data_IF_721515591072
#
_entry.id   IF_721515591072
#
_cell.length_a   1.000
_cell.length_b   1.000
_cell.length_c   1.000
_cell.angle_alpha   90.00
_cell.angle_beta   90.00
_cell.angle_gamma   90.00
#
_symmetry.space_group_name_H-M   'P 1'
#
loop_
_entity.id
_entity.type
_entity.pdbx_description
1 polymer ?
#
# COMPACT_ATOMS: atom_id res chain seq x y z
N UNK A 1 -5.02 33.96 -4.09
CA UNK A 1 -4.59 32.99 -3.67
C UNK A 1 -5.94 32.27 -3.02
N UNK A 2 -6.22 31.34 -3.67
CA UNK A 2 -7.27 30.28 -3.66
C UNK A 2 -7.17 29.36 -2.85
N UNK A 3 -7.22 28.87 -2.00
CA UNK A 3 -7.40 27.70 -1.29
C UNK A 3 -8.43 26.59 -1.51
N UNK A 4 -8.30 26.52 -2.67
CA UNK A 4 -8.89 25.02 -2.98
C UNK A 4 -8.67 24.00 -2.42
N UNK A 5 -8.82 23.51 -0.74
CA UNK A 5 -9.24 22.64 -0.42
C UNK A 5 -10.91 22.19 -0.35
N UNK A 6 -11.17 21.31 -1.04
CA UNK A 6 -12.60 20.32 -1.80
C UNK A 6 -12.39 19.94 0.14
N UNK A 7 -13.52 20.27 0.46
CA UNK A 7 -14.15 19.64 1.88
C UNK A 7 -14.36 18.45 1.72
N UNK A 8 -13.65 17.75 2.03
CA UNK A 8 -14.68 16.20 2.24
C UNK A 8 -15.22 15.93 2.88
N UNK A 9 -16.94 15.68 2.68
CA UNK A 9 -17.59 15.49 3.27
C UNK A 9 -17.75 13.59 4.19
N UNK A 10 -18.52 14.12 5.40
CA UNK A 10 -18.42 12.97 6.30
C UNK A 10 -18.87 11.52 5.55
N UNK A 11 -19.31 11.94 5.05
CA UNK A 11 -19.62 10.62 4.18
C UNK A 11 -18.93 9.63 3.15
N UNK A 12 -17.26 10.31 3.13
CA UNK A 12 -16.46 10.02 2.47
C UNK A 12 -15.65 9.14 2.72
N UNK A 13 -15.60 9.35 3.98
CA UNK A 13 -15.00 8.41 5.30
C UNK A 13 -15.72 7.11 5.99
N UNK A 14 -17.47 7.24 5.80
CA UNK A 14 -18.14 5.91 6.15
C UNK A 14 -17.56 4.70 5.47
N UNK A 15 -17.19 3.68 6.10
CA UNK A 15 -16.97 2.30 5.53
C UNK A 15 -18.37 1.53 5.17
N UNK A 16 -18.42 0.75 4.25
CA UNK A 16 -19.57 -0.08 3.37
C UNK A 16 -19.22 -1.07 4.67
N UNK A 17 -20.48 -1.36 4.51
CA UNK A 17 -21.27 -2.84 5.57
C UNK A 17 -20.50 -3.92 5.08
N UNK A 18 -20.28 -4.76 6.44
CA UNK A 18 -19.37 -6.24 6.25
C UNK A 18 -20.12 -6.56 7.32
N UNK A 19 -20.44 -8.37 7.02
CA UNK A 19 -20.51 -9.45 7.34
C UNK A 19 -19.80 -10.09 7.26
N UNK A 20 -18.95 -11.06 8.20
CA UNK A 20 -18.07 -12.26 7.74
C UNK A 20 -19.01 -13.12 7.29
N UNK A 21 -18.69 -14.16 6.09
CA UNK A 21 -19.35 -15.10 5.85
C UNK A 21 -19.59 -16.51 6.65
N UNK A 22 -18.85 -16.06 7.80
CA UNK A 22 -19.51 -17.65 8.99
C UNK A 22 -20.24 -17.00 9.81
N UNK A 23 -20.58 -16.11 10.19
CA UNK A 23 -21.51 -15.80 11.30
C UNK A 23 -22.97 -15.68 11.27
N UNK A 24 -23.28 -16.33 9.83
CA UNK A 24 -24.69 -16.23 9.22
C UNK A 24 -25.17 -18.06 8.89
N UNK A 25 -25.16 -19.20 9.62
CA UNK A 25 -25.70 -20.81 9.48
C UNK A 25 -26.16 -20.81 10.67
N UNK A 26 -27.42 -20.13 10.68
CA UNK A 26 -28.63 -20.70 11.40
C UNK A 26 -29.86 -20.02 10.88
N UNK A 27 -30.64 -19.89 9.68
CA UNK A 27 -31.67 -19.65 8.63
C UNK A 27 -30.78 -18.96 7.28
N UNK A 28 -31.24 -20.02 6.47
CA UNK A 28 -32.23 -19.83 5.08
C UNK A 28 -32.12 -18.69 4.34
N UNK A 29 -31.23 -18.81 3.02
CA UNK A 29 -31.02 -18.09 1.69
C UNK A 29 -29.86 -18.00 0.84
N UNK A 30 -29.80 -19.39 0.34
CA UNK A 30 -29.08 -19.01 -1.05
C UNK A 30 -28.69 -17.96 -1.37
N UNK A 31 -26.71 -17.33 -1.77
CA UNK A 31 -26.95 -16.17 -2.18
C UNK A 31 -25.44 -16.54 -2.63
N UNK A 32 -25.36 -17.19 -4.13
CA UNK A 32 -24.25 -17.64 -4.67
C UNK A 32 -23.44 -16.24 -4.74
N UNK A 33 -22.55 -16.23 -4.10
CA UNK A 33 -21.55 -14.99 -4.75
C UNK A 33 -20.19 -16.08 -5.12
N UNK A 34 -19.61 -15.54 -6.25
CA UNK A 34 -18.62 -16.29 -7.28
C UNK A 34 -17.39 -15.30 -6.30
N UNK A 35 -16.25 -16.08 -5.42
CA UNK A 35 -15.39 -15.93 -5.00
C UNK A 35 -13.88 -15.14 -6.56
N UNK A 36 -14.00 -14.07 -6.18
CA UNK A 36 -12.87 -13.20 -7.42
C UNK A 36 -12.36 -13.46 -6.69
N UNK A 37 -11.26 -14.54 -7.03
CA UNK A 37 -9.40 -14.56 -6.92
C UNK A 37 -8.70 -13.30 -7.83
N UNK A 38 -7.92 -12.50 -7.00
CA UNK A 38 -7.58 -11.62 -8.03
C UNK A 38 -6.30 -11.68 -8.24
N UNK A 39 -6.24 -12.49 -9.49
CA UNK A 39 -5.50 -12.79 -10.59
C UNK A 39 -5.68 -11.91 -12.15
N UNK A 40 -5.32 -10.87 -12.02
CA UNK A 40 -5.28 -10.18 -13.26
C UNK A 40 -4.63 -10.07 -14.26
N UNK A 41 -4.26 -11.20 -15.27
CA UNK A 41 -3.98 -10.95 -16.16
C UNK A 41 -4.73 -10.03 -17.01
N UNK A 42 -3.75 -9.32 -17.96
CA UNK A 42 -4.27 -8.60 -19.33
C UNK A 42 -4.55 -9.91 -20.05
N UNK A 43 -6.10 -9.67 -20.50
CA UNK A 43 -7.16 -10.27 -21.18
C UNK A 43 -7.35 -9.08 -21.87
N UNK A 44 -6.68 -8.91 -23.68
CA UNK A 44 -7.34 -8.30 -24.34
C UNK A 44 -8.66 -8.76 -25.11
N UNK A 45 -9.55 -8.43 -25.74
CA UNK A 45 -10.96 -8.31 -25.78
C UNK A 45 -10.68 -8.82 -27.44
N UNK A 46 -10.74 -10.48 -27.88
CA UNK A 46 -11.10 -10.75 -28.97
C UNK A 46 -12.36 -12.23 -28.93
N UNK A 47 -12.76 -12.05 -30.28
CA UNK A 47 -14.81 -12.67 -30.47
C UNK A 47 -14.83 -13.63 -30.12
N UNK A 48 -15.68 -14.01 -29.32
CA UNK A 48 -15.94 -15.33 -29.24
C UNK A 48 -16.52 -16.15 -30.53
N UNK A 49 -16.20 -17.49 -30.23
CA UNK A 49 -16.61 -18.32 -31.32
C UNK A 49 -15.80 -19.92 -30.39
N UNK A 50 -16.80 -20.89 -29.98
CA UNK A 50 -17.56 -21.94 -28.95
C UNK A 50 -16.37 -23.21 -28.94
N UNK A 51 -16.13 -23.67 -28.19
CA UNK A 51 -15.30 -24.77 -27.92
C UNK A 51 -14.65 -25.69 -26.99
N UNK A 52 -15.29 -26.75 -26.43
CA UNK A 52 -14.61 -27.09 -24.97
C UNK A 52 -13.33 -27.75 -24.62
N UNK A 53 -13.24 -27.63 -23.26
CA UNK A 53 -12.11 -28.74 -23.18
C UNK A 53 -10.65 -28.45 -22.37
N UNK A 54 -10.61 -27.89 -21.50
CA UNK A 54 -9.46 -27.27 -20.97
C UNK A 54 -8.37 -28.11 -20.54
N UNK A 55 -7.82 -28.56 -20.73
CA UNK A 55 -6.19 -29.28 -20.48
C UNK A 55 -5.55 -28.37 -21.06
N UNK A 56 -4.88 -27.54 -19.44
CA UNK A 56 -3.85 -26.42 -20.04
C UNK A 56 -2.60 -27.19 -20.26
N UNK A 57 -2.29 -27.49 -21.69
CA UNK A 57 -1.57 -27.49 -22.45
C UNK A 57 -0.43 -26.36 -21.97
N UNK A 58 0.67 -26.60 -20.76
CA UNK A 58 2.01 -25.63 -20.24
C UNK A 58 2.79 -25.43 -21.54
N UNK A 59 2.47 -24.42 -21.98
CA UNK A 59 3.07 -24.17 -23.45
C UNK A 59 4.52 -23.72 -23.16
N UNK A 60 5.41 -24.42 -23.91
CA UNK A 60 6.66 -24.35 -23.56
C UNK A 60 7.49 -22.87 -23.35
N UNK A 61 7.68 -22.12 -21.89
CA UNK A 61 7.47 -20.70 -21.93
C UNK A 61 9.22 -20.70 -22.08
N UNK A 62 9.82 -19.74 -22.42
CA UNK A 62 10.90 -19.51 -23.14
C UNK A 62 11.78 -19.15 -22.03
N UNK A 63 13.01 -20.13 -21.62
CA UNK A 63 14.09 -19.27 -20.56
C UNK A 63 14.53 -18.20 -20.63
N UNK A 64 13.90 -17.84 -19.06
CA UNK A 64 14.24 -16.51 -18.70
C UNK A 64 15.41 -16.56 -17.43
N UNK A 65 16.47 -15.67 -17.38
CA UNK A 65 17.24 -15.54 -16.59
C UNK A 65 16.65 -13.94 -15.69
N UNK A 66 16.40 -14.46 -14.16
CA UNK A 66 16.32 -13.51 -13.39
C UNK A 66 17.42 -13.07 -12.74
N UNK A 67 17.89 -11.98 -12.63
CA UNK A 67 19.45 -11.23 -11.85
C UNK A 67 18.79 -10.22 -10.67
N UNK A 68 19.26 -10.73 -9.80
CA UNK A 68 18.78 -9.97 -8.53
C UNK A 68 19.98 -8.99 -7.81
N UNK A 69 19.62 -8.13 -7.39
CA UNK A 69 20.32 -7.00 -6.22
C UNK A 69 20.06 -6.48 -5.03
N UNK A 70 20.86 -6.42 -4.37
CA UNK A 70 19.99 -5.67 -3.09
C UNK A 70 19.46 -4.13 -3.21
N UNK A 71 20.79 -3.55 -3.82
CA UNK A 71 20.14 -1.71 -4.63
C UNK A 71 20.06 -1.51 -5.85
N UNK A 72 19.13 -0.44 -5.88
CA UNK A 72 18.92 0.36 -6.99
C UNK A 72 20.39 0.32 -7.75
N UNK A 73 21.27 0.97 -7.09
CA UNK A 73 22.74 1.22 -7.67
C UNK A 73 23.04 0.03 -8.43
N UNK A 74 23.40 -1.12 -7.80
CA UNK A 74 24.19 -2.11 -8.12
C UNK A 74 23.68 -2.85 -9.44
N UNK A 75 22.03 -2.44 -9.60
CA UNK A 75 21.36 -2.76 -10.83
C UNK A 75 21.70 -2.10 -12.15
N UNK A 76 21.34 -1.00 -11.76
CA UNK A 76 21.79 -0.09 -12.36
C UNK A 76 23.73 -0.01 -12.75
N UNK A 77 24.36 -0.35 -12.08
CA UNK A 77 25.80 -0.88 -12.27
C UNK A 77 26.32 -1.78 -13.25
N UNK A 78 24.95 -3.23 -12.70
CA UNK A 78 25.29 -4.06 -13.65
C UNK A 78 24.49 -3.58 -15.58
N UNK A 79 23.37 -2.80 -15.73
CA UNK A 79 23.06 -2.71 -16.59
C UNK A 79 24.05 -1.73 -17.30
N UNK A 80 24.84 -0.84 -17.00
CA UNK A 80 26.46 0.02 -17.53
C UNK A 80 27.20 -0.96 -18.08
N UNK A 81 27.76 -2.35 -16.88
CA UNK A 81 28.44 -3.60 -17.70
C UNK A 81 27.57 -3.99 -18.46
N UNK A 82 26.80 -4.46 -18.64
CA UNK A 82 25.87 -5.49 -19.57
C UNK A 82 25.65 -4.67 -21.22
N UNK A 83 25.95 -3.38 -21.04
CA UNK A 83 25.83 -2.29 -22.21
C UNK A 83 26.77 -2.90 -23.13
N UNK A 84 28.19 -3.06 -22.48
CA UNK A 84 29.83 -3.05 -23.11
C UNK A 84 29.61 -4.38 -23.57
N UNK A 85 28.91 -5.11 -23.06
CA UNK A 85 29.07 -6.72 -23.93
C UNK A 85 28.03 -6.69 -25.47
N UNK A 86 28.59 -8.30 -26.04
CA UNK A 86 27.85 -8.55 -26.84
C UNK A 86 26.42 -8.77 -26.57
N UNK A 87 25.94 -9.27 -25.65
CA UNK A 87 24.34 -8.98 -25.23
C UNK A 87 23.70 -8.15 -24.98
N UNK A 88 24.16 -6.64 -25.30
CA UNK A 88 23.50 -5.52 -25.12
C UNK A 88 22.50 -5.56 -26.24
N UNK A 89 22.74 -5.97 -27.49
CA UNK A 89 21.56 -6.31 -28.46
C UNK A 89 21.13 -7.48 -28.82
N UNK A 90 21.33 -8.91 -28.07
CA UNK A 90 21.00 -9.78 -28.51
C UNK A 90 19.95 -9.78 -27.12
N UNK A 91 19.41 -9.81 -26.60
CA UNK A 91 18.91 -9.97 -25.50
C UNK A 91 18.18 -8.95 -24.94
N UNK A 92 16.83 -9.36 -24.67
CA UNK A 92 15.94 -8.31 -24.56
C UNK A 92 15.59 -8.38 -22.68
N UNK A 93 16.39 -6.99 -22.19
CA UNK A 93 16.83 -7.10 -20.94
C UNK A 93 15.47 -5.90 -20.99
N UNK A 94 14.91 -6.57 -19.36
CA UNK A 94 13.93 -5.30 -18.64
C UNK A 94 14.73 -4.78 -17.13
N UNK A 95 14.43 -3.86 -16.66
CA UNK A 95 14.73 -3.48 -15.38
C UNK A 95 13.32 -3.20 -14.53
N UNK A 96 12.99 -3.76 -13.24
CA UNK A 96 11.93 -3.62 -12.72
C UNK A 96 12.50 -2.87 -11.50
N UNK A 97 11.55 -1.99 -10.95
CA UNK A 97 11.51 -1.46 -9.43
C UNK A 97 10.45 -0.91 -9.14
N UNK A 98 10.17 -0.22 -8.01
CA UNK A 98 9.26 0.18 -7.37
C UNK A 98 8.87 1.12 -8.31
N UNK A 99 7.03 1.82 -7.47
CA UNK A 99 6.19 2.57 -8.12
C UNK A 99 7.24 3.95 -8.15
N UNK A 100 7.58 3.81 -6.86
CA UNK A 100 8.43 5.29 -6.62
C UNK A 100 9.36 5.57 -7.53
N UNK A 101 10.62 4.95 -7.92
CA UNK A 101 11.62 4.87 -9.01
C UNK A 101 10.87 5.26 -10.57
N UNK A 102 10.25 4.78 -10.76
CA UNK A 102 9.38 5.11 -11.77
C UNK A 102 8.13 5.64 -12.37
N UNK A 103 7.42 6.78 -11.19
CA UNK A 103 6.33 7.23 -11.18
C UNK A 103 7.33 8.63 -12.10
N UNK A 104 6.66 8.74 -13.02
CA UNK A 104 6.32 10.36 -13.46
C UNK A 104 5.26 11.49 -13.34
N UNK A 105 4.20 10.85 -12.64
CA UNK A 105 3.39 11.95 -12.35
C UNK A 105 3.46 12.52 -11.01
N UNK A 106 3.47 13.47 -11.16
CA UNK A 106 4.30 14.74 -10.12
C UNK A 106 2.72 14.47 -8.71
N UNK A 107 1.82 14.78 -9.09
CA UNK A 107 0.50 14.41 -8.28
C UNK A 107 0.53 13.60 -7.31
N UNK A 108 0.76 12.15 -7.64
CA UNK A 108 1.78 11.08 -7.06
C UNK A 108 2.90 11.18 -6.42
N UNK A 109 4.17 11.55 -7.03
CA UNK A 109 5.41 11.97 -6.02
C UNK A 109 5.20 12.94 -4.93
N UNK A 110 4.53 14.29 -4.83
CA UNK A 110 4.31 14.69 -3.91
C UNK A 110 3.72 14.14 -3.10
N UNK A 111 3.58 12.80 -2.61
CA UNK A 111 2.88 11.94 -1.45
C UNK A 111 4.12 11.56 -0.90
N UNK A 112 4.89 11.30 -1.52
CA UNK A 112 6.59 10.81 -0.78
C UNK A 112 6.95 9.89 -0.24
N UNK A 113 5.96 9.07 0.45
CA UNK A 113 5.74 7.78 1.29
C UNK A 113 5.27 6.91 0.38
N UNK A 114 6.23 5.99 -0.26
CA UNK A 114 6.05 4.67 -0.97
C UNK A 114 5.03 4.23 -1.07
N UNK A 115 4.60 3.99 0.31
CA UNK A 115 2.72 3.59 0.77
C UNK A 115 1.68 4.19 0.36
N UNK A 116 2.03 5.36 0.56
CA UNK A 116 0.70 6.75 -0.22
C UNK A 116 0.90 6.32 -1.88
N UNK A 117 2.29 6.39 -2.29
CA UNK A 117 2.78 6.71 -3.86
C UNK A 117 1.86 5.00 -4.50
N UNK A 118 1.80 3.67 -3.77
CA UNK A 118 1.12 2.56 -4.21
C UNK A 118 -0.14 2.58 -4.05
N UNK A 119 -1.02 3.11 -2.90
CA UNK A 119 -2.03 3.21 -2.89
C UNK A 119 -2.79 4.04 -4.01
N UNK A 120 -2.15 4.97 -3.90
CA UNK A 120 -2.59 6.15 -5.11
C UNK A 120 -2.93 6.10 -6.28
N UNK A 121 -1.46 5.08 -6.48
CA UNK A 121 -1.31 4.50 -7.97
C UNK A 121 -2.46 3.51 -8.31
N UNK A 122 -2.75 2.63 -7.49
CA UNK A 122 -3.92 1.70 -7.54
C UNK A 122 -5.07 2.45 -7.55
N UNK A 123 -5.47 3.43 -6.60
CA UNK A 123 -7.17 4.20 -7.26
C UNK A 123 -6.72 4.90 -8.44
N UNK A 124 -5.92 5.65 -8.48
CA UNK A 124 -5.89 5.73 -10.21
C UNK A 124 -5.97 4.69 -11.25
N UNK A 125 -5.63 3.45 -11.08
CA UNK A 125 -6.23 2.35 -11.72
C UNK A 125 -7.35 2.27 -11.94
N UNK A 126 -8.34 2.31 -11.16
CA UNK A 126 -9.90 1.74 -10.70
C UNK A 126 -10.72 2.83 -11.33
N UNK A 127 -10.84 2.20 -12.90
CA UNK A 127 -11.67 3.13 -13.68
C UNK A 127 -13.18 3.06 -12.56
N UNK A 128 -13.92 3.96 -11.98
CA UNK A 128 -15.47 4.02 -11.45
C UNK A 128 -16.18 4.48 -12.25
N UNK A 129 -16.18 3.08 -13.20
CA UNK A 129 -17.53 2.84 -14.06
C UNK A 129 -18.41 2.35 -13.35
N UNK A 130 -19.27 2.90 -12.76
CA UNK A 130 -20.49 2.28 -12.34
C UNK A 130 -20.22 2.84 -10.80
N UNK A 131 -20.31 3.92 -10.71
CA UNK A 131 -21.53 5.13 -9.40
C UNK A 131 -21.12 6.67 -9.42
N UNK A 132 -22.47 7.07 -10.51
CA UNK A 132 -22.32 8.31 -10.28
C UNK A 132 -23.26 8.55 -9.59
N UNK A 133 -23.37 8.89 -8.12
CA UNK A 133 -23.98 9.35 -7.36
C UNK A 133 -25.34 10.08 -8.00
N UNK A 134 -26.59 9.44 -8.35
CA UNK A 134 -27.76 10.20 -8.60
C UNK A 134 -28.33 11.42 -7.48
N UNK A 135 -27.59 12.48 -7.83
CA UNK A 135 -27.83 13.18 -7.15
C UNK A 135 -28.78 13.96 -7.74
N UNK A 136 -29.66 13.79 -7.86
CA UNK A 136 -31.13 14.67 -8.17
C UNK A 136 -31.12 15.71 -7.57
N UNK A 137 -30.47 17.10 -7.95
CA UNK A 137 -31.07 18.28 -7.37
C UNK A 137 -32.13 19.24 -8.52
N UNK A 138 -33.27 18.86 -7.88
CA UNK A 138 -34.62 19.35 -8.62
C UNK A 138 -34.35 20.87 -7.97
N UNK A 139 -33.65 21.80 -9.03
CA UNK A 139 -33.67 23.20 -9.16
C UNK A 139 -33.71 23.97 -10.77
N UNK A 140 -34.63 24.23 -11.10
CA UNK A 140 -34.92 25.00 -11.88
C UNK A 140 -34.03 25.63 -12.36
N UNK A 141 -33.70 26.04 -14.31
CA UNK A 141 -33.04 26.76 -14.74
C UNK A 141 -31.53 27.16 -14.51
N UNK A 142 -30.78 26.55 -15.08
CA UNK A 142 -29.39 26.70 -15.37
C UNK A 142 -28.40 25.44 -16.10
N UNK A 143 -27.65 25.69 -17.21
CA UNK A 143 -26.83 24.72 -17.41
C UNK A 143 -25.65 24.39 -17.03
N UNK A 144 -25.61 22.89 -16.46
CA UNK A 144 -24.68 23.28 -15.13
C UNK A 144 -23.50 22.41 -16.06
N UNK A 145 -21.82 23.28 -16.20
CA UNK A 145 -20.60 22.68 -16.81
C UNK A 145 -20.43 21.11 -15.49
N UNK A 146 -20.47 19.84 -16.11
CA UNK A 146 -20.34 18.83 -15.23
C UNK A 146 -18.97 18.87 -15.32
N UNK A 147 -17.96 18.96 -13.77
CA UNK A 147 -16.45 18.73 -14.20
C UNK A 147 -16.48 17.38 -14.16
N UNK A 148 -15.95 16.69 -15.16
CA UNK A 148 -16.33 15.55 -15.40
C UNK A 148 -14.01 14.92 -14.17
N UNK A 149 -14.41 14.96 -12.79
CA UNK A 149 -13.25 14.19 -12.21
C UNK A 149 -12.30 13.01 -12.68
N UNK A 150 -11.58 13.24 -13.91
CA UNK A 150 -11.12 12.30 -14.32
C UNK A 150 -10.47 11.08 -13.62
N UNK A 151 -11.60 10.54 -13.94
CA UNK A 151 -10.86 8.95 -12.85
C UNK A 151 -9.82 8.39 -13.40
N UNK A 152 -8.53 8.31 -12.71
CA UNK A 152 -7.34 7.35 -13.44
C UNK A 152 -6.22 8.28 -14.08
N UNK A 153 -5.43 7.36 -14.16
CA UNK A 153 -3.87 8.05 -14.31
C UNK A 153 -3.59 8.60 -15.43
N UNK A 154 -3.26 9.62 -15.60
CA UNK A 154 -2.87 10.55 -17.33
C UNK A 154 -1.79 9.55 -18.14
N UNK A 155 -0.91 8.90 -17.42
CA UNK A 155 -0.05 8.47 -17.91
C UNK A 155 -0.04 7.11 -18.13
N UNK A 156 -1.06 6.10 -18.11
CA UNK A 156 -1.66 4.95 -17.95
C UNK A 156 -2.25 4.87 -19.15
N UNK A 157 -3.66 5.73 -19.46
CA UNK A 157 -4.67 5.60 -19.99
C UNK A 157 -4.23 5.54 -21.24
N UNK A 158 -3.21 5.82 -21.94
CA UNK A 158 -2.96 5.87 -23.33
C UNK A 158 -2.07 5.06 -24.11
N UNK A 159 -3.03 4.04 -23.88
CA UNK A 159 -2.38 2.64 -24.68
C UNK A 159 -1.85 2.75 -25.49
N UNK A 160 -1.96 3.40 -26.72
CA UNK A 160 -1.35 3.97 -27.80
C UNK A 160 0.33 3.89 -27.92
N UNK A 161 0.25 4.84 -26.99
CA UNK A 161 2.00 5.42 -26.18
C UNK A 161 2.40 4.07 -25.27
N UNK A 162 2.16 3.28 -24.45
CA UNK A 162 2.04 1.97 -23.71
C UNK A 162 3.00 1.13 -24.75
N UNK A 163 2.31 0.79 -25.80
CA UNK A 163 2.91 0.32 -26.84
C UNK A 163 3.72 1.18 -27.74
N UNK A 164 3.76 2.24 -28.33
CA UNK A 164 5.22 2.64 -28.85
C UNK A 164 6.48 2.59 -27.44
N UNK A 165 6.01 2.91 -26.44
CA UNK A 165 7.07 2.64 -25.30
C UNK A 165 7.94 1.05 -25.39
N UNK A 166 7.07 -0.06 -25.46
CA UNK A 166 7.22 -1.22 -25.28
C UNK A 166 8.27 -1.53 -26.70
N UNK A 167 7.81 -1.13 -27.96
CA UNK A 167 8.63 -1.07 -29.41
C UNK A 167 10.14 -0.05 -29.11
N UNK A 168 10.32 1.11 -28.51
CA UNK A 168 11.07 1.82 -28.13
C UNK A 168 12.21 1.13 -27.08
N UNK A 169 11.60 0.77 -26.21
CA UNK A 169 12.58 -0.45 -24.93
C UNK A 169 13.18 -1.83 -25.88
N UNK A 170 12.50 -2.30 -26.77
CA UNK A 170 13.00 -3.38 -27.65
C UNK A 170 14.21 -2.78 -28.59
N UNK A 171 14.08 -1.66 -29.41
CA UNK A 171 15.09 -0.70 -30.06
C UNK A 171 15.87 -0.24 -29.71
N UNK A 172 16.16 0.09 -28.10
CA UNK A 172 16.91 1.12 -27.44
C UNK A 172 17.88 -0.41 -26.85
N UNK A 173 17.64 -1.82 -26.67
CA UNK A 173 18.60 -2.39 -25.80
C UNK A 173 18.25 -2.25 -24.51
N UNK A 174 19.40 -2.83 -23.59
CA UNK A 174 19.15 -2.77 -22.01
C UNK A 174 19.09 -1.30 -21.85
N UNK A 175 17.62 -0.99 -20.50
CA UNK A 175 17.79 0.32 -20.17
C UNK A 175 17.68 0.32 -19.12
N UNK A 176 18.24 0.72 -17.91
CA UNK A 176 18.10 1.00 -16.29
C UNK A 176 16.74 1.90 -16.15
N UNK A 177 16.91 2.25 -15.08
CA UNK A 177 15.37 2.77 -14.17
C UNK A 177 15.27 4.00 -14.27
N UNK A 178 16.34 4.42 -14.38
CA UNK A 178 16.63 6.45 -14.87
C UNK A 178 16.11 6.30 -16.35
N UNK A 179 16.98 5.26 -17.19
CA UNK A 179 17.23 5.55 -18.79
C UNK A 179 15.36 5.36 -18.86
N UNK A 180 14.13 4.30 -18.59
CA UNK A 180 13.35 4.48 -18.57
C UNK A 180 12.04 5.29 -18.44
N UNK A 181 12.50 5.93 -17.51
CA UNK A 181 11.60 7.24 -16.52
C UNK A 181 12.29 8.11 -17.46
N UNK A 182 13.17 8.66 -18.49
CA UNK A 182 13.21 9.56 -18.92
C UNK A 182 12.94 9.18 -19.95
N UNK A 183 12.79 7.69 -20.94
CA UNK A 183 12.02 7.80 -21.98
C UNK A 183 10.51 7.91 -21.38
N UNK A 184 9.59 7.63 -20.48
CA UNK A 184 8.51 8.13 -20.06
C UNK A 184 8.12 9.49 -20.38
N UNK A 185 8.70 10.06 -19.84
CA UNK A 185 9.03 11.54 -19.37
C UNK A 185 8.70 12.07 -20.89
N UNK A 186 9.62 11.28 -22.24
CA UNK A 186 9.71 12.17 -22.98
C UNK A 186 8.18 11.60 -24.26
N UNK A 187 7.75 10.46 -23.90
CA UNK A 187 6.79 9.97 -24.39
C UNK A 187 5.39 9.82 -24.30
N UNK A 188 5.22 10.97 -22.85
CA UNK A 188 4.67 10.91 -21.80
C UNK A 188 3.76 9.99 -21.47
N UNK A 189 4.08 8.89 -20.95
CA UNK A 189 3.77 7.43 -20.44
C UNK A 189 4.16 6.78 -19.50
N UNK A 190 3.37 6.15 -18.56
CA UNK A 190 3.63 5.48 -17.72
C UNK A 190 5.15 4.10 -17.62
N UNK A 191 6.24 4.36 -17.35
CA UNK A 191 7.53 3.92 -17.33
C UNK A 191 6.89 2.63 -16.73
N UNK A 192 6.42 2.83 -15.39
CA UNK A 192 6.40 1.60 -14.32
C UNK A 192 5.61 0.02 -15.23
N UNK A 193 4.16 0.57 -15.64
CA UNK A 193 3.28 -0.65 -16.07
C UNK A 193 3.84 -0.46 -17.67
N UNK A 194 4.73 0.35 -18.13
CA UNK A 194 5.36 0.17 -19.67
C UNK A 194 6.37 -1.44 -19.37
N UNK A 195 6.74 -0.91 -18.44
CA UNK A 195 8.29 -1.56 -18.39
C UNK A 195 7.53 -2.99 -17.68
N UNK A 196 7.01 -3.19 -17.03
CA UNK A 196 6.04 -4.58 -16.55
C UNK A 196 5.52 -5.22 -17.59
N UNK A 197 4.95 -4.73 -18.26
CA UNK A 197 4.58 -5.21 -20.02
C UNK A 197 5.67 -6.27 -20.79
N UNK A 198 6.48 -5.96 -20.25
CA UNK A 198 8.48 -6.74 -20.96
C UNK A 198 8.41 -7.96 -20.62
N UNK A 199 7.72 -8.00 -19.15
CA UNK A 199 8.62 -9.00 -18.27
C UNK A 199 7.81 -10.04 -18.91
N UNK A 200 7.13 -10.59 -19.48
CA UNK A 200 6.88 -12.17 -20.66
C UNK A 200 7.70 -12.44 -21.85
N UNK A 201 7.64 -11.35 -22.24
CA UNK A 201 8.83 -11.32 -23.68
C UNK A 201 10.61 -10.85 -23.43
N UNK A 202 10.82 -10.82 -21.89
CA UNK A 202 12.21 -10.57 -21.95
C UNK A 202 13.20 -12.26 -21.90
N UNK A 203 14.49 -11.88 -22.04
CA UNK A 203 15.23 -12.68 -21.89
C UNK A 203 16.14 -12.40 -20.46
N UNK A 204 16.11 -11.74 -20.11
CA UNK A 204 16.76 -10.99 -18.99
C UNK A 204 15.93 -10.10 -17.91
N UNK A 205 15.49 -10.58 -16.74
CA UNK A 205 14.61 -9.74 -15.80
C UNK A 205 15.92 -8.98 -14.64
N UNK A 206 15.84 -7.80 -14.76
CA UNK A 206 16.94 -7.19 -13.40
C UNK A 206 15.90 -6.62 -12.63
N UNK A 207 15.72 -7.10 -11.34
CA UNK A 207 14.88 -7.22 -10.49
C UNK A 207 15.45 -7.09 -9.06
N UNK A 208 15.01 -6.02 -7.51
CA UNK A 208 15.47 -6.16 -6.27
C UNK A 208 15.35 -7.63 -5.69
N UNK A 209 15.92 -7.64 -4.36
CA UNK A 209 15.60 -8.54 -3.82
C UNK A 209 14.08 -8.75 -3.61
N UNK A 210 13.28 -7.86 -2.98
CA UNK A 210 12.32 -7.61 -2.76
C UNK A 210 11.33 -8.32 -3.22
N UNK A 211 11.27 -8.13 -4.55
CA UNK A 211 10.48 -8.37 -6.02
C UNK A 211 10.55 -10.10 -6.52
N UNK A 212 12.07 -10.62 -5.91
CA UNK A 212 11.96 -11.97 -6.07
C UNK A 212 11.74 -12.58 -5.09
N UNK A 213 11.75 -12.28 -3.32
CA UNK A 213 12.14 -13.16 -2.59
C UNK A 213 10.47 -13.40 -2.12
N UNK A 214 9.55 -11.99 -2.08
CA UNK A 214 7.95 -11.77 -2.01
C UNK A 214 7.31 -12.63 -2.47
N UNK A 215 6.56 -13.18 -2.45
CA UNK A 215 5.49 -14.21 -3.17
C UNK A 215 4.59 -13.21 -3.41
N UNK A 216 3.97 -12.28 -2.66
CA UNK A 216 3.27 -11.61 -3.79
C UNK A 216 3.64 -10.75 -4.38
N UNK A 217 4.72 -10.10 -4.38
CA UNK A 217 5.30 -9.23 -5.44
C UNK A 217 5.50 -10.13 -6.87
N UNK A 218 6.56 -11.72 -6.70
CA UNK A 218 6.21 -12.39 -8.00
C UNK A 218 5.07 -12.45 -8.43
N UNK A 219 4.07 -13.04 -7.85
CA UNK A 219 2.80 -13.00 -8.41
C UNK A 219 2.19 -11.67 -9.13
N UNK A 220 2.20 -10.90 -8.13
CA UNK A 220 2.16 -9.20 -9.05
C UNK A 220 3.14 -9.07 -10.02
N UNK A 221 4.26 -9.34 -10.16
CA UNK A 221 4.85 -8.97 -11.52
C UNK A 221 5.15 -10.15 -12.37
N UNK A 222 3.89 -11.28 -12.22
CA UNK A 222 4.02 -12.43 -12.87
C UNK A 222 5.35 -13.40 -13.38
N UNK A 223 6.19 -13.23 -12.65
CA UNK A 223 7.15 -13.75 -12.35
C UNK A 223 7.25 -15.41 -12.24
N UNK A 224 7.90 -15.81 -13.23
CA UNK A 224 7.71 -17.44 -12.87
C UNK A 224 9.10 -18.14 -12.64
N UNK A 225 9.30 -18.59 -11.57
CA UNK A 225 10.72 -19.28 -11.46
C UNK A 225 10.86 -20.75 -11.86
N UNK A 226 10.11 -21.38 -12.51
CA UNK A 226 10.23 -23.01 -13.08
C UNK A 226 10.82 -22.98 -14.18
N UNK A 227 11.50 -24.35 -14.27
CA UNK A 227 12.68 -23.87 -15.37
C UNK A 227 13.39 -22.92 -15.93
N UNK A 228 13.36 -21.81 -14.61
CA UNK A 228 14.10 -20.47 -15.18
C UNK A 228 15.57 -20.16 -14.69
N UNK A 229 16.44 -19.48 -14.91
CA UNK A 229 17.91 -19.42 -13.90
C UNK A 229 17.26 -18.02 -13.32
N UNK A 230 18.09 -18.40 -11.90
CA UNK A 230 17.87 -17.18 -11.10
C UNK A 230 19.59 -16.90 -10.43
N UNK A 231 20.08 -16.09 -10.85
CA UNK A 231 21.31 -15.58 -10.33
C UNK A 231 20.87 -14.20 -9.05
N UNK A 232 21.27 -14.87 -8.02
CA UNK A 232 21.40 -13.93 -6.79
C UNK A 232 23.08 -12.81 -6.65
N UNK A 233 23.13 -11.89 -6.88
CA UNK A 233 24.14 -10.82 -6.60
C UNK A 233 24.28 -10.74 -4.97
N UNK A 234 25.66 -10.90 -4.85
CA UNK A 234 26.07 -10.24 -3.31
C UNK A 234 24.86 -10.92 -2.20
N UNK A 235 24.71 -12.28 -2.55
CA UNK A 235 23.98 -13.57 -1.90
C UNK A 235 24.48 -12.87 -0.48
N UNK A 236 25.29 -12.71 0.29
CA UNK A 236 25.90 -12.85 1.61
C UNK A 236 24.95 -12.03 2.39
N UNK A 237 24.17 -10.81 1.54
CA UNK A 237 23.56 -10.10 2.24
C UNK A 237 21.63 -10.80 2.40
N UNK A 238 21.50 -11.96 1.83
CA UNK A 238 20.19 -12.29 1.72
C UNK A 238 19.49 -12.71 2.70
N UNK A 239 19.89 -13.56 3.94
CA UNK A 239 19.42 -13.47 5.19
C UNK A 239 18.76 -12.56 5.99
N UNK A 240 20.13 -10.99 6.11
CA UNK A 240 19.78 -9.90 6.24
C UNK A 240 18.25 -8.89 5.72
N UNK A 241 18.35 -9.32 4.26
CA UNK A 241 17.42 -9.01 4.03
C UNK A 241 16.30 -9.37 3.53
N UNK A 242 16.02 -10.27 4.05
CA UNK A 242 14.77 -11.37 4.35
C UNK A 242 14.24 -11.15 5.80
N UNK A 243 15.04 -11.16 6.64
CA UNK A 243 15.02 -10.55 8.15
C UNK A 243 14.14 -9.56 8.00
N UNK A 244 14.59 -8.30 7.42
CA UNK A 244 14.33 -6.75 7.01
C UNK A 244 12.70 -7.24 6.34
N UNK A 245 12.46 -7.62 5.84
CA UNK A 245 11.23 -7.77 4.73
C UNK A 245 10.12 -8.51 5.57
N UNK A 246 10.70 -9.09 6.21
CA UNK A 246 9.38 -9.64 7.55
C UNK A 246 9.34 -9.08 9.22
N UNK A 247 10.51 -8.05 9.17
CA UNK A 247 10.30 -7.39 10.17
C UNK A 247 9.29 -6.16 10.50
N UNK A 248 8.84 -5.59 11.62
CA UNK A 248 8.04 -4.25 11.69
C UNK A 248 8.43 -4.14 12.84
N UNK A 249 8.63 -2.50 12.57
CA UNK A 249 8.83 -1.62 14.24
C UNK A 249 7.69 -0.87 14.39
N UNK A 250 7.09 -0.69 15.60
CA UNK A 250 6.12 -0.12 16.14
C UNK A 250 6.59 0.88 17.12
N UNK A 251 6.18 1.94 16.96
CA UNK A 251 6.55 3.03 18.28
C UNK A 251 5.50 3.44 19.01
N UNK A 252 5.74 3.52 20.44
CA UNK A 252 4.40 4.19 21.14
C UNK A 252 3.27 4.87 20.22
N UNK A 253 3.68 6.12 20.13
CA UNK A 253 3.54 7.28 19.42
C UNK A 253 3.04 7.09 18.14
N UNK A 254 3.56 5.95 17.17
CA UNK A 254 2.71 5.24 16.34
C UNK A 254 1.11 4.72 16.57
N UNK A 255 1.58 3.93 17.95
CA UNK A 255 0.09 3.47 18.28
C UNK A 255 -0.39 4.12 19.22
N UNK A 256 -0.02 5.26 19.53
CA UNK A 256 -1.18 6.51 20.81
C UNK A 256 -1.48 7.12 19.33
N UNK A 257 -1.29 7.41 18.48
CA UNK A 257 -1.82 7.90 17.10
C UNK A 257 -3.02 7.56 16.48
N UNK A 258 -2.80 5.35 16.21
CA UNK A 258 -3.10 5.19 15.79
C UNK A 258 -4.99 4.96 16.93
N UNK A 259 -4.56 4.75 17.80
CA UNK A 259 -5.74 4.89 18.72
C UNK A 259 -6.66 5.79 18.61
N UNK A 260 -5.67 6.95 18.75
CA UNK A 260 -6.59 8.12 18.94
C UNK A 260 -7.60 8.12 17.96
N UNK A 261 -6.81 7.53 16.12
CA UNK A 261 -7.27 8.20 14.98
C UNK A 261 -8.83 7.21 15.24
N UNK A 262 -8.74 5.85 15.77
CA UNK A 262 -9.66 4.45 15.45
C UNK A 262 -11.08 5.07 16.75
N UNK A 263 -10.45 5.73 17.78
CA UNK A 263 -11.62 6.08 18.47
C UNK A 263 -12.41 7.56 18.39
N UNK A 264 -12.06 8.92 17.57
CA UNK A 264 -12.50 9.51 17.59
C UNK A 264 -13.18 8.96 15.61
N UNK A 265 -13.35 8.10 15.28
CA UNK A 265 -13.68 7.93 13.94
C UNK A 265 -14.95 6.99 14.44
N UNK A 266 -14.54 5.87 15.64
CA UNK A 266 -15.88 5.02 16.27
C UNK A 266 -16.48 5.91 16.68
N UNK A 267 -16.53 7.50 17.77
CA UNK A 267 -16.83 7.81 18.04
C UNK A 267 -18.21 8.92 17.12
N UNK A 268 -17.39 9.13 15.66
CA UNK A 268 -18.63 9.60 15.18
C UNK A 268 -19.14 8.91 14.27
N UNK A 269 -18.86 7.71 13.98
CA UNK A 269 -19.59 6.97 13.27
C UNK A 269 -20.17 5.92 13.77
N UNK A 270 -20.45 5.76 15.25
CA UNK A 270 -20.75 4.69 15.95
C UNK A 270 -22.65 4.07 15.41
N UNK A 271 -23.12 4.59 15.27
CA UNK A 271 -24.82 4.98 15.01
C UNK A 271 -24.78 4.71 13.78
N UNK A 272 -23.84 5.28 12.72
CA UNK A 272 -24.35 4.84 11.57
C UNK A 272 -23.93 3.74 10.76
N UNK A 273 -22.83 3.16 11.24
CA UNK A 273 -21.72 1.30 11.38
C UNK A 273 -22.63 0.36 11.32
N UNK A 274 -22.66 -0.26 10.67
CA UNK A 274 -23.56 -1.91 10.54
C UNK A 274 -22.47 -2.64 12.12
N UNK A 275 -23.92 -3.52 12.32
CA UNK A 275 -23.16 -4.15 13.57
C UNK A 275 -21.78 -5.20 13.59
N UNK A 276 -21.46 -5.53 12.18
CA UNK A 276 -20.44 -6.22 12.08
C UNK A 276 -19.17 -5.14 12.03
N UNK A 277 -19.58 -4.01 11.50
CA UNK A 277 -18.10 -2.99 11.57
C UNK A 277 -17.76 -2.34 13.20
N UNK A 278 -18.70 -2.32 13.50
CA UNK A 278 -18.57 -1.65 15.12
C UNK A 278 -18.15 -2.69 15.82
N UNK A 279 -18.36 -4.19 15.66
CA UNK A 279 -17.60 -5.18 16.77
C UNK A 279 -16.12 -5.13 15.80
N UNK A 280 -16.15 -5.35 14.69
CA UNK A 280 -14.45 -5.37 14.37
C UNK A 280 -13.45 -3.86 14.81
N UNK A 281 -14.21 -2.61 14.77
CA UNK A 281 -13.44 -1.71 15.38
C UNK A 281 -13.57 -1.38 16.54
N UNK A 282 -14.34 -1.91 17.34
CA UNK A 282 -14.23 -2.79 18.91
C UNK A 282 -12.86 -2.91 18.91
N UNK A 283 -12.96 -4.21 18.25
CA UNK A 283 -11.87 -5.57 18.49
C UNK A 283 -10.74 -4.75 18.15
N UNK A 284 -10.29 -3.80 17.12
CA UNK A 284 -8.80 -2.92 16.54
C UNK A 284 -8.59 -2.10 18.02
N UNK A 285 -9.85 -1.60 18.59
CA UNK A 285 -9.26 -0.29 19.86
C UNK A 285 -9.11 -1.35 21.39
N UNK A 286 -9.45 -2.37 21.01
CA UNK A 286 -8.96 -3.17 22.37
C UNK A 286 -7.58 -3.75 22.12
N UNK A 287 -7.03 -4.38 20.91
CA UNK A 287 -5.49 -4.50 20.65
C UNK A 287 -4.80 -3.67 20.55
N UNK A 288 -5.36 -2.53 20.15
CA UNK A 288 -4.47 -1.52 20.14
C UNK A 288 -4.31 -1.01 22.11
N UNK A 289 -5.10 -0.86 22.61
CA UNK A 289 -4.79 -0.49 24.37
C UNK A 289 -4.45 -1.72 24.27
N UNK A 290 -4.47 -3.00 24.31
CA UNK A 290 -3.63 -3.92 24.74
C UNK A 290 -1.89 -3.86 24.34
N UNK A 291 -1.58 -3.78 23.26
CA UNK A 291 -0.40 -3.13 22.85
C UNK A 291 0.19 -2.09 23.48
N UNK A 292 -0.55 -1.01 23.71
CA UNK A 292 0.12 0.15 24.55
C UNK A 292 0.63 -0.14 26.20
N UNK A 293 -0.46 -1.01 26.28
CA UNK A 293 -0.02 -1.57 28.01
C UNK A 293 1.14 -2.42 28.00
N UNK A 294 1.99 -2.88 26.88
CA UNK A 294 3.69 -3.49 27.07
C UNK A 294 4.36 -2.51 27.13
N UNK A 295 4.36 -1.12 26.01
CA UNK A 295 4.97 -0.36 26.56
C UNK A 295 4.88 0.55 28.20
N UNK A 296 3.92 0.49 28.40
CA UNK A 296 3.38 0.85 30.15
C UNK A 296 3.70 0.03 30.87
N UNK A 297 3.95 -0.95 30.68
CA UNK A 297 4.59 -2.25 32.22
C UNK A 297 5.85 -1.72 32.27
N UNK A 298 6.90 -2.05 31.19
CA UNK A 298 8.29 -1.82 31.74
C UNK A 298 8.27 -0.16 32.51
N UNK A 299 7.66 0.35 32.21
CA UNK A 299 7.87 1.60 33.16
C UNK A 299 7.13 1.59 34.75
N UNK A 300 6.52 0.40 34.48
CA UNK A 300 6.71 0.15 35.97
C UNK A 300 6.87 -1.09 37.00
N UNK A 301 7.93 -1.54 36.16
CA UNK A 301 8.96 -2.73 36.85
C UNK A 301 9.30 -2.07 37.79
N UNK A 302 9.87 -0.49 38.15
CA UNK A 302 11.05 0.14 39.00
C UNK A 302 10.03 0.47 40.45
N UNK A 303 8.90 0.33 40.28
CA UNK A 303 7.90 0.85 41.15
C UNK A 303 7.79 -0.11 42.61
N UNK A 304 8.06 -1.19 42.48
CA UNK A 304 7.65 -2.37 43.88
C UNK A 304 8.45 -3.54 43.74
N UNK A 305 9.26 -3.58 44.18
CA UNK A 305 10.35 -4.14 45.32
C UNK A 305 11.06 -3.62 46.42
N UNK A 306 11.19 -4.10 47.89
CA UNK A 306 11.66 -3.72 48.92
C UNK A 306 13.29 -3.88 49.11
N UNK A 307 13.57 -2.66 50.24
CA UNK A 307 15.35 -2.46 50.23
C UNK A 307 16.41 -3.73 50.79
N UNK A 308 17.27 -3.28 50.05
CA UNK A 308 18.16 -3.04 51.25
C UNK A 308 19.89 -2.79 50.22
N UNK A 309 20.48 -2.40 50.78
CA UNK A 309 21.46 -1.57 50.38
C UNK A 309 22.64 -1.66 49.49
N UNK A 310 23.59 -0.79 49.03
CA UNK A 310 24.87 -0.30 48.53
C UNK A 310 25.49 -0.96 47.36
N UNK A 311 25.51 0.21 46.35
CA UNK A 311 27.06 0.09 45.43
C UNK A 311 26.82 0.05 44.07
N UNK A 312 26.88 1.24 43.24
CA UNK A 312 27.73 1.32 42.08
C UNK A 312 27.25 0.87 40.49
N UNK A 313 27.53 2.42 39.70
CA UNK A 313 28.17 2.27 38.43
C UNK A 313 26.82 1.86 37.61
N UNK A 314 26.37 2.90 36.75
CA UNK A 314 25.76 3.77 35.39
C UNK A 314 25.64 2.38 34.67
N UNK A 315 24.60 2.17 34.09
CA UNK A 315 24.23 2.77 32.22
C UNK A 315 22.58 2.58 32.57
N UNK A 316 22.00 3.30 32.20
CA UNK A 316 20.63 3.47 31.52
C UNK A 316 20.58 2.53 30.57
N UNK A 317 20.55 1.24 30.63
CA UNK A 317 20.11 0.48 29.84
C UNK A 317 18.62 -0.05 29.41
N UNK A 318 18.44 0.51 28.13
CA UNK A 318 16.68 -0.02 27.56
C UNK A 318 16.82 -1.50 27.38
N UNK A 319 15.58 -2.06 28.86
CA UNK A 319 15.52 -3.44 28.69
C UNK A 319 15.65 -4.15 27.56
N UNK A 320 16.22 -4.70 26.52
CA UNK A 320 15.48 -5.39 25.45
C UNK A 320 15.40 -6.99 25.60
N UNK A 321 13.09 -6.97 25.94
CA UNK A 321 13.09 -8.26 25.92
C UNK A 321 12.49 -8.84 24.40
N UNK A 322 12.77 -9.86 24.46
CA UNK A 322 12.15 -10.94 23.51
C UNK A 322 11.50 -12.15 23.94
N UNK A 323 9.98 -12.66 22.96
CA UNK A 323 9.34 -13.66 23.62
C UNK A 323 8.69 -13.74 22.53
N UNK A 324 7.89 -15.13 22.62
CA UNK A 324 7.36 -16.21 21.51
C UNK A 324 6.02 -15.16 21.49
N UNK A 325 5.47 -15.46 20.54
CA UNK A 325 4.18 -15.38 19.78
C UNK A 325 3.15 -15.31 20.68
N UNK A 326 3.26 -16.54 20.99
CA UNK A 326 1.97 -16.97 21.75
C UNK A 326 2.28 -16.40 23.68
N UNK A 327 3.29 -16.56 23.69
CA UNK A 327 3.53 -15.77 24.90
C UNK A 327 3.19 -14.40 24.94
N UNK A 328 3.64 -13.39 23.83
CA UNK A 328 3.05 -12.03 23.86
C UNK A 328 1.50 -12.11 23.81
N UNK A 329 0.95 -12.70 23.31
CA UNK A 329 -0.67 -13.12 22.91
C UNK A 329 -1.34 -13.39 24.41
N UNK A 330 -0.75 -14.27 25.30
CA UNK A 330 -0.77 -14.31 26.62
C UNK A 330 -1.14 -13.19 27.26
N UNK A 331 0.20 -12.60 27.67
CA UNK A 331 0.67 -11.78 28.14
C UNK A 331 -0.33 -10.33 28.47
N UNK A 332 -1.18 -10.45 27.31
CA UNK A 332 -2.09 -9.34 26.92
C UNK A 332 -3.15 -9.37 27.07
N UNK A 333 -3.53 -10.54 27.46
CA UNK A 333 -5.28 -11.29 27.36
C UNK A 333 -5.67 -11.12 25.90
N UNK A 334 -5.24 -11.06 24.73
CA UNK A 334 -5.24 -11.60 23.33
C UNK A 334 -5.63 -12.61 22.56
N UNK A 335 -5.15 -13.83 23.50
CA UNK A 335 -5.15 -14.96 22.86
C UNK A 335 -6.39 -15.76 21.92
N UNK A 336 -7.67 -14.89 22.37
CA UNK A 336 -9.01 -15.07 22.00
C UNK A 336 -9.36 -14.36 20.90
N UNK A 337 -8.31 -13.14 20.27
CA UNK A 337 -8.81 -12.65 19.01
C UNK A 337 -8.29 -12.77 17.78
N UNK A 338 -9.65 -13.80 16.90
CA UNK A 338 -8.80 -14.30 15.98
C UNK A 338 -8.18 -13.05 14.71
N UNK A 339 -7.03 -12.81 14.63
CA UNK A 339 -6.18 -12.04 13.93
C UNK A 339 -6.21 -12.00 12.39
N UNK A 340 -6.55 -13.08 12.30
CA UNK A 340 -6.20 -13.67 10.59
C UNK A 340 -7.94 -13.17 9.62
N UNK A 341 -9.04 -13.45 10.21
CA UNK A 341 -10.15 -12.71 10.53
C UNK A 341 -10.17 -11.19 10.20
N UNK A 342 -9.54 -10.20 11.58
CA UNK A 342 -9.71 -9.35 11.30
C UNK A 342 -8.70 -8.31 10.11
N UNK A 343 -7.56 -9.37 9.63
CA UNK A 343 -6.87 -9.07 8.76
C UNK A 343 -7.41 -8.74 7.31
N UNK A 344 -8.25 -9.76 7.24
CA UNK A 344 -9.43 -9.85 5.93
C UNK A 344 -10.45 -8.75 6.33
N UNK A 345 -10.81 -8.53 7.21
CA UNK A 345 -11.85 -7.41 7.45
C UNK A 345 -10.72 -6.02 7.34
N UNK A 346 -9.49 -5.66 7.68
CA UNK A 346 -8.69 -4.45 7.06
C UNK A 346 -8.73 -4.04 6.05
N UNK A 347 -8.62 -5.17 5.33
CA UNK A 347 -7.80 -5.44 3.81
C UNK A 347 -9.45 -5.15 2.92
N UNK A 348 -10.58 -5.83 3.44
CA UNK A 348 -11.93 -5.59 2.74
C UNK A 348 -12.34 -4.39 2.95
N UNK A 349 -12.70 -3.75 3.89
CA UNK A 349 -13.32 -2.67 4.25
C UNK A 349 -12.53 -1.11 4.19
N UNK A 350 -11.49 -1.33 3.72
CA UNK A 350 -10.40 -0.33 3.19
C UNK A 350 -10.67 0.56 4.64
N UNK A 351 -10.40 0.16 5.82
CA UNK A 351 -11.16 0.88 7.22
C UNK A 351 -9.78 1.49 7.58
N UNK A 352 -8.63 0.93 7.49
CA UNK A 352 -7.67 1.80 7.34
C UNK A 352 -7.48 3.40 6.62
N UNK A 353 -7.84 3.40 5.56
CA UNK A 353 -8.13 4.85 4.92
C UNK A 353 -8.72 5.52 5.13
N UNK A 354 -9.75 4.88 5.58
CA UNK A 354 -11.38 6.03 6.37
C UNK A 354 -10.94 6.43 7.45
N UNK A 355 -10.34 5.71 8.52
CA UNK A 355 -10.10 5.93 9.87
C UNK A 355 -8.21 6.84 10.13
N UNK A 356 -7.71 6.60 8.77
CA UNK A 356 -6.25 7.84 8.63
C UNK A 356 -6.88 9.26 8.00
N UNK A 357 -7.88 8.83 7.20
CA UNK A 357 -8.00 10.15 6.55
C UNK A 357 -9.02 10.84 7.22
N UNK A 358 -9.98 10.32 7.84
CA UNK A 358 -10.44 11.06 8.99
C UNK A 358 -9.36 11.72 10.38
N UNK A 359 -9.02 11.13 10.85
CA UNK A 359 -7.93 11.26 11.89
C UNK A 359 -7.01 12.33 11.56
N UNK A 360 -6.13 12.52 10.12
CA UNK A 360 -5.78 14.02 9.43
C UNK A 360 -6.74 14.65 9.22
N UNK A 361 -8.17 14.74 8.63
CA UNK A 361 -9.06 15.87 9.32
C UNK A 361 -9.46 16.44 10.43
N UNK A 362 -9.48 16.05 11.08
CA UNK A 362 -9.41 16.30 12.68
C UNK A 362 -8.40 16.56 12.91
N UNK A 363 -7.47 16.35 12.94
CA UNK A 363 -5.62 16.88 13.59
C UNK A 363 -5.95 18.37 12.49
N UNK A 364 -6.31 18.60 11.17
CA UNK A 364 -6.18 19.50 10.52
C UNK A 364 -6.81 20.79 11.63
N UNK A 365 -8.40 20.20 11.80
CA UNK A 365 -9.11 20.83 12.05
C UNK A 365 -8.38 21.45 13.46
N UNK A 366 -7.64 20.74 14.54
CA UNK A 366 -7.62 21.28 15.54
C UNK A 366 -6.24 22.18 15.47
N UNK A 367 -5.45 22.24 14.35
CA UNK A 367 -4.46 22.92 14.03
C UNK A 367 -4.67 24.40 13.88
N UNK A 368 -5.89 24.21 12.54
CA UNK A 368 -6.36 25.77 12.69
C UNK A 368 -7.02 25.65 13.24
N UNK A 369 -7.71 25.17 14.21
CA UNK A 369 -8.47 26.10 15.44
C UNK A 369 -7.37 26.69 16.67
N UNK A 370 -6.33 26.07 16.64
CA UNK A 370 -5.14 26.40 17.43
C UNK A 370 -4.53 27.63 17.11
N UNK A 371 -4.38 27.45 15.73
CA UNK A 371 -3.96 28.75 15.17
C UNK A 371 -4.66 29.95 14.91
N UNK A 372 -6.24 29.80 14.75
CA UNK A 372 -6.94 30.77 15.13
C UNK A 372 -7.17 31.15 16.94
N UNK A 373 -7.13 30.20 17.37
CA UNK A 373 -6.89 30.94 18.87
C UNK A 373 -6.00 31.79 19.19
N UNK A 374 -4.98 31.62 18.90
CA UNK A 374 -3.53 32.38 19.21
C UNK A 374 -3.33 33.58 18.50
N UNK A 375 -4.66 33.97 17.59
CA UNK A 375 -4.97 35.18 16.44
C UNK A 375 -5.43 35.99 17.95
N UNK A 376 -6.58 35.26 18.40
CA UNK A 376 -7.59 35.93 19.34
C UNK A 376 -7.02 36.57 20.50
N UNK A 377 -6.09 35.61 21.26
CA UNK A 377 -5.02 36.05 22.28
C UNK A 377 -4.50 37.72 21.56
N UNK A 378 -3.91 37.47 20.48
CA UNK A 378 -2.73 38.63 20.28
C UNK A 378 -3.71 39.83 20.18
N UNK A 379 -5.42 40.06 20.15
CA UNK A 379 -6.01 41.18 19.49
C UNK A 379 -6.80 41.70 21.26
N UNK A 380 -6.83 41.47 22.34
CA UNK A 380 -6.71 41.54 23.27
C UNK A 380 -5.90 42.98 24.59
N UNK A 381 -6.52 43.70 24.25
CA UNK A 381 -5.44 44.85 24.66
C UNK A 381 -6.10 44.52 26.53
N UNK A 382 -5.08 44.36 27.53
CA UNK A 382 -5.66 44.79 28.87
C UNK A 382 -5.75 45.97 29.46
N UNK A 383 -7.05 46.32 29.46
CA UNK A 383 -7.81 47.45 30.16
C UNK A 383 -7.11 47.79 31.58
N UNK A 384 -6.02 47.85 31.87
CA UNK A 384 -5.79 48.08 33.29
C UNK A 384 -6.26 49.48 33.72
N UNK A 385 -7.60 49.31 34.53
CA UNK A 385 -8.06 51.03 35.69
C UNK A 385 -7.06 49.90 36.63
#
# INVERSE_FOLDING_TARGET
MSNDAVELSDEDFLVEDYESEEEGNLGGGKSKRKVAGVSLSSSSEEDEEDGSGDDEYEEDKKLQVYFCSRTHSQLSQFIKELKKTVFANEMKVVCLGSRRNFCINEDVLKLGNSTRINERCLELQRNKNKEVSKIKNVGAGGRIRRNKASCGCPMLRKHKLQKEFRSMMSQQGALDIEDLVHLGKSMRTCPYYGSRSMVPVADLVVLPYQSLLSKASRESLGLNLKNNIVIIDEAHNLADSLISMYDSRITLSQLEDVHSHIEKYFERFCNVLGPGNRRYIQTLMVLTRAFRQVFLKDDRSYGDSCRDTEKASGASGTSTSSMAINDFLFSLNVDNINLVKLLQYIKESNIMHKVSGYGDKVASFQKNWHLMAVKTEALCPVSKH
#
